data_IF_712262039109
#
_entry.id   IF_712262039109
#
_cell.length_a   1.000
_cell.length_b   1.000
_cell.length_c   1.000
_cell.angle_alpha   90.00
_cell.angle_beta   90.00
_cell.angle_gamma   90.00
#
_symmetry.space_group_name_H-M   'P 1'
#
loop_
_entity.id
_entity.type
_entity.pdbx_description
1 polymer ?
#
# COMPACT_ATOMS: atom_id res chain seq x y z
N UNK A 1 10.63 -3.24 39.00
CA UNK A 1 10.22 -4.76 37.91
C UNK A 1 11.15 -4.40 36.59
N UNK A 2 11.72 -5.29 36.35
CA UNK A 2 12.67 -5.27 35.29
C UNK A 2 11.86 -5.99 33.87
N UNK A 3 11.83 -4.98 33.58
CA UNK A 3 11.52 -5.18 31.78
C UNK A 3 12.15 -6.18 31.13
N UNK A 4 11.52 -6.92 30.67
CA UNK A 4 11.94 -8.51 30.02
C UNK A 4 11.76 -8.14 29.03
N UNK A 5 13.21 -7.85 27.98
CA UNK A 5 13.52 -7.89 27.15
C UNK A 5 13.84 -9.19 26.41
N UNK A 6 12.23 -9.22 25.95
CA UNK A 6 11.95 -11.10 24.99
C UNK A 6 12.93 -10.52 23.70
N UNK A 7 14.11 -10.43 23.62
CA UNK A 7 14.42 -10.89 22.18
C UNK A 7 14.47 -12.38 21.94
N UNK A 8 13.76 -12.68 21.04
CA UNK A 8 13.16 -13.91 20.49
C UNK A 8 14.51 -14.41 19.77
N UNK A 9 15.03 -15.48 20.26
CA UNK A 9 16.44 -16.30 19.77
C UNK A 9 15.90 -16.76 18.30
N UNK A 10 15.73 -16.04 17.40
CA UNK A 10 15.18 -16.67 16.26
C UNK A 10 16.59 -17.33 15.68
N UNK A 11 16.20 -18.91 14.90
CA UNK A 11 17.58 -19.28 14.49
C UNK A 11 18.20 -18.37 13.88
N UNK A 12 19.14 -18.34 13.55
CA UNK A 12 19.86 -17.40 12.33
C UNK A 12 19.78 -18.08 11.26
N UNK A 13 19.76 -19.26 11.18
CA UNK A 13 19.65 -19.81 9.83
C UNK A 13 18.07 -19.34 9.22
N UNK A 14 17.27 -19.31 9.76
CA UNK A 14 16.05 -18.88 8.91
C UNK A 14 16.16 -17.38 9.05
N UNK A 15 16.72 -16.57 9.66
CA UNK A 15 16.76 -14.88 9.61
C UNK A 15 17.62 -14.69 7.85
N UNK A 16 18.97 -15.25 7.65
CA UNK A 16 19.58 -15.18 6.77
C UNK A 16 18.95 -15.79 5.62
N UNK A 17 18.32 -17.21 5.40
CA UNK A 17 17.41 -17.74 4.07
C UNK A 17 16.76 -16.26 4.21
N UNK A 18 15.76 -15.22 4.57
CA UNK A 18 15.38 -14.57 4.04
C UNK A 18 16.07 -13.66 3.89
N UNK A 19 17.14 -12.94 3.96
CA UNK A 19 18.04 -12.08 3.96
C UNK A 19 18.87 -12.26 2.59
N UNK A 20 18.97 -13.27 2.44
CA UNK A 20 19.34 -14.54 1.06
C UNK A 20 17.82 -14.45 -0.25
N UNK A 21 16.98 -14.67 0.30
CA UNK A 21 15.45 -13.72 -0.55
C UNK A 21 15.70 -12.68 -0.68
N UNK A 22 15.79 -12.13 0.03
CA UNK A 22 15.42 -10.42 -0.05
C UNK A 22 16.61 -9.57 -0.85
N UNK A 23 18.16 -10.59 -0.55
CA UNK A 23 19.36 -9.55 -1.17
C UNK A 23 19.04 -10.16 -3.16
N UNK A 24 18.43 -11.22 -3.27
CA UNK A 24 18.50 -11.45 -4.59
C UNK A 24 17.15 -10.97 -5.41
N UNK A 25 16.13 -10.44 -4.44
CA UNK A 25 14.89 -9.65 -5.23
C UNK A 25 15.11 -8.42 -5.74
N UNK A 26 16.52 -7.69 -4.74
CA UNK A 26 16.31 -6.48 -4.79
C UNK A 26 17.78 -5.93 -5.88
N UNK A 27 18.47 -7.36 -6.56
CA UNK A 27 19.39 -7.15 -7.44
C UNK A 27 18.63 -7.63 -9.03
N UNK A 28 19.05 -6.54 -9.79
CA UNK A 28 18.46 -6.51 -11.22
C UNK A 28 19.41 -8.15 -11.94
N UNK A 29 20.73 -8.10 -11.38
CA UNK A 29 22.07 -8.93 -11.69
C UNK A 29 21.72 -9.79 -10.69
N UNK A 30 22.26 -11.64 -11.40
CA UNK A 30 22.69 -12.77 -10.43
C UNK A 30 23.88 -12.13 -9.24
N UNK A 31 23.85 -12.74 -8.24
CA UNK A 31 24.55 -12.40 -7.41
C UNK A 31 26.03 -13.57 -6.93
N UNK A 32 27.24 -13.22 -6.56
CA UNK A 32 27.94 -14.42 -6.60
C UNK A 32 28.12 -14.82 -5.34
N UNK A 33 28.20 -16.06 -4.43
CA UNK A 33 28.78 -16.30 -2.90
C UNK A 33 29.33 -15.30 -2.31
N UNK A 34 30.40 -14.65 -2.69
CA UNK A 34 31.39 -13.77 -2.35
C UNK A 34 30.68 -12.10 -1.63
N UNK A 35 29.37 -12.13 -3.17
CA UNK A 35 28.49 -10.77 -2.72
C UNK A 35 27.56 -11.00 -1.84
N UNK A 36 26.98 -12.49 -1.15
CA UNK A 36 26.22 -12.39 -0.37
C UNK A 36 26.80 -12.46 0.88
N UNK A 37 27.97 -13.02 0.94
CA UNK A 37 28.78 -13.51 2.27
C UNK A 37 28.98 -12.20 2.46
N UNK A 38 29.44 -11.13 1.95
CA UNK A 38 29.86 -9.63 2.84
C UNK A 38 28.02 -9.36 2.76
N UNK A 39 27.13 -9.02 2.18
CA UNK A 39 25.79 -8.39 2.41
C UNK A 39 25.26 -9.35 3.74
N UNK A 40 25.49 -10.23 4.02
CA UNK A 40 24.65 -10.90 5.10
C UNK A 40 25.53 -10.48 6.05
N UNK A 41 27.09 -9.94 6.17
CA UNK A 41 28.08 -10.55 7.08
C UNK A 41 28.14 -11.74 7.77
N UNK A 42 28.27 -12.86 7.20
CA UNK A 42 28.24 -14.17 6.69
C UNK A 42 29.42 -15.23 6.82
N UNK A 43 30.09 -15.86 7.39
CA UNK A 43 30.86 -17.15 6.87
C UNK A 43 30.42 -17.48 5.37
N UNK A 44 31.20 -17.96 4.29
CA UNK A 44 30.91 -18.27 3.10
C UNK A 44 30.18 -19.56 3.07
N UNK A 45 31.28 -20.32 3.86
CA UNK A 45 30.44 -22.16 4.09
C UNK A 45 29.16 -21.68 4.72
N UNK A 46 28.76 -20.93 5.49
CA UNK A 46 27.22 -21.33 6.54
C UNK A 46 26.56 -20.56 5.16
N UNK A 47 26.64 -19.62 4.45
CA UNK A 47 25.57 -18.57 3.39
C UNK A 47 25.48 -19.93 2.00
N UNK A 48 26.65 -20.87 1.79
CA UNK A 48 26.82 -21.74 0.40
C UNK A 48 26.14 -23.06 1.27
N UNK A 49 25.98 -23.19 2.33
CA UNK A 49 25.19 -24.38 3.33
C UNK A 49 23.17 -23.87 2.86
N UNK A 50 23.63 -22.98 3.21
CA UNK A 50 21.97 -22.43 3.06
C UNK A 50 21.34 -22.14 1.53
N UNK A 51 22.43 -21.65 0.81
CA UNK A 51 21.74 -21.63 -0.89
C UNK A 51 21.93 -22.93 -1.52
N UNK A 52 22.57 -24.05 -0.70
CA UNK A 52 22.24 -25.80 -1.03
C UNK A 52 20.83 -26.06 -0.90
N UNK A 53 20.30 -25.97 -0.06
CA UNK A 53 19.15 -26.15 0.65
C UNK A 53 17.95 -25.61 -0.27
N UNK A 54 18.14 -23.99 -0.49
CA UNK A 54 17.57 -22.97 -1.08
C UNK A 54 16.84 -23.99 -2.41
N UNK A 55 18.44 -24.42 -3.10
CA UNK A 55 18.13 -24.72 -4.66
C UNK A 55 18.05 -26.59 -4.80
N UNK A 56 17.84 -26.96 -3.52
CA UNK A 56 17.15 -28.37 -3.51
C UNK A 56 15.91 -28.20 -3.51
N UNK A 57 15.27 -26.99 -2.85
CA UNK A 57 14.24 -26.72 -3.07
C UNK A 57 13.26 -25.28 -3.94
N UNK A 58 14.12 -25.57 -4.84
CA UNK A 58 14.04 -24.68 -6.03
C UNK A 58 13.47 -22.97 -6.00
N UNK A 59 13.85 -22.90 -4.67
CA UNK A 59 13.69 -21.13 -4.30
C UNK A 59 15.11 -20.30 -5.12
N UNK A 60 16.11 -20.64 -5.52
CA UNK A 60 17.40 -20.39 -5.96
C UNK A 60 17.90 -21.27 -7.15
N UNK A 61 18.65 -20.78 -7.78
CA UNK A 61 19.36 -21.50 -9.13
C UNK A 61 20.83 -21.02 -8.91
N UNK A 62 21.31 -21.91 -9.47
CA UNK A 62 22.86 -21.78 -9.40
C UNK A 62 23.25 -21.87 -11.15
N UNK A 63 24.05 -21.11 -11.60
CA UNK A 63 24.34 -21.22 -12.49
C UNK A 63 26.34 -20.11 -13.26
N UNK A 64 26.60 -20.36 -13.91
CA UNK A 64 27.96 -19.51 -13.96
C UNK A 64 28.48 -18.75 -13.02
N UNK A 65 28.70 -19.63 -11.77
CA UNK A 65 29.33 -19.13 -10.39
C UNK A 65 28.43 -18.16 -9.70
N UNK A 66 27.03 -17.60 -10.07
CA UNK A 66 26.02 -16.62 -9.57
C UNK A 66 24.63 -17.53 -9.23
N UNK A 67 24.16 -16.80 -8.21
CA UNK A 67 22.84 -17.10 -7.97
C UNK A 67 21.66 -16.60 -8.33
N UNK A 68 20.52 -16.83 -8.58
CA UNK A 68 19.12 -15.75 -9.17
C UNK A 68 18.02 -16.64 -8.56
N UNK A 69 17.28 -16.31 -8.24
CA UNK A 69 16.12 -16.51 -7.70
C UNK A 69 15.72 -17.80 -8.74
N UNK A 70 14.56 -18.43 -8.12
CA UNK A 70 13.97 -20.11 -8.82
C UNK A 70 12.63 -19.93 -8.94
N UNK A 71 11.94 -21.11 -9.47
CA UNK A 71 10.75 -20.87 -9.90
C UNK A 71 9.82 -21.33 -8.77
N UNK A 72 10.32 -21.95 -7.76
CA UNK A 72 9.67 -21.76 -6.31
C UNK A 72 9.25 -20.47 -5.86
N UNK A 73 10.71 -19.44 -5.67
CA UNK A 73 10.17 -18.16 -5.27
C UNK A 73 9.62 -17.57 -5.68
N UNK A 74 9.26 -17.29 -6.91
CA UNK A 74 8.13 -17.00 -7.86
C UNK A 74 6.74 -17.45 -7.35
N UNK A 75 6.53 -18.41 -7.32
CA UNK A 75 5.77 -19.47 -7.03
C UNK A 75 4.83 -18.63 -5.80
N UNK A 76 5.98 -18.80 -4.58
CA UNK A 76 5.38 -18.66 -3.28
C UNK A 76 5.61 -16.86 -3.19
N UNK A 77 5.88 -16.14 -4.09
CA UNK A 77 5.34 -14.58 -4.32
C UNK A 77 4.12 -14.19 -4.81
N UNK A 78 3.56 -15.56 -5.63
CA UNK A 78 2.50 -14.94 -6.35
C UNK A 78 1.19 -15.43 -5.21
N UNK A 79 1.52 -16.49 -4.53
CA UNK A 79 0.42 -17.57 -3.43
C UNK A 79 1.12 -16.26 -2.26
N UNK A 80 1.73 -15.22 -1.86
CA UNK A 80 1.90 -14.53 -0.70
C UNK A 80 0.89 -13.32 -1.06
N UNK A 81 1.50 -12.72 -2.74
CA UNK A 81 0.20 -11.99 -3.19
C UNK A 81 -1.32 -11.72 -3.10
N UNK A 82 -1.38 -13.14 -3.34
CA UNK A 82 -3.15 -13.75 -3.42
C UNK A 82 -3.45 -13.84 -2.04
N UNK A 83 -2.77 -14.34 -1.09
CA UNK A 83 -3.00 -14.51 0.63
C UNK A 83 -3.23 -13.20 1.13
N UNK A 84 -2.59 -11.94 0.62
CA UNK A 84 -2.74 -10.76 1.17
C UNK A 84 -3.96 -10.09 0.46
N UNK A 85 -4.15 -10.12 -0.87
CA UNK A 85 -5.48 -9.89 -1.55
C UNK A 85 -6.07 -10.45 -0.66
N UNK A 86 -6.98 -12.06 -0.36
CA UNK A 86 -7.91 -12.33 0.70
C UNK A 86 -7.63 -11.58 2.02
N UNK A 87 -6.83 -11.52 2.72
CA UNK A 87 -6.78 -10.97 3.68
C UNK A 87 -6.88 -9.32 4.30
N UNK A 88 -6.34 -8.77 3.17
CA UNK A 88 -6.66 -7.12 2.87
C UNK A 88 -7.85 -6.42 2.03
N UNK A 89 -8.25 -7.16 0.59
CA UNK A 89 -9.31 -7.30 0.95
C UNK A 89 -10.24 -8.38 0.29
N UNK A 90 -11.21 -8.27 1.47
CA UNK A 90 -12.46 -9.21 2.07
C UNK A 90 -13.27 -9.78 0.81
N UNK A 91 -13.79 -10.44 0.74
CA UNK A 91 -14.33 -10.19 -0.70
C UNK A 91 -15.65 -9.46 -0.73
N UNK A 92 -16.05 -8.79 0.48
CA UNK A 92 -16.83 -7.33 0.62
C UNK A 92 -16.31 -6.31 0.23
N UNK A 93 -15.02 -5.75 0.28
CA UNK A 93 -14.32 -4.95 -0.11
C UNK A 93 -14.47 -4.50 -1.65
N UNK A 94 -13.90 -6.12 -1.89
CA UNK A 94 -13.60 -5.90 -3.48
C UNK A 94 -15.31 -5.81 -4.27
N UNK A 95 -16.26 -6.59 -3.67
CA UNK A 95 -17.86 -6.36 -4.42
C UNK A 95 -18.02 -4.92 -3.82
N UNK A 96 -17.86 -4.76 -3.18
CA UNK A 96 -17.92 -3.03 -3.32
C UNK A 96 -17.26 -1.86 -4.24
N UNK A 97 -15.93 -2.51 -4.50
CA UNK A 97 -15.00 -2.08 -5.29
C UNK A 97 -15.69 -2.33 -6.66
N UNK A 98 -16.29 -3.21 -6.99
CA UNK A 98 -16.86 -3.91 -8.44
C UNK A 98 -18.47 -3.18 -9.05
N UNK A 99 -19.12 -2.59 -7.81
CA UNK A 99 -20.34 -1.93 -7.60
C UNK A 99 -20.13 -0.49 -7.92
N UNK A 100 -18.89 0.43 -7.14
CA UNK A 100 -18.16 1.15 -7.06
C UNK A 100 -17.62 1.58 -8.96
N UNK A 101 -17.23 0.40 -9.68
CA UNK A 101 -16.40 0.32 -10.80
C UNK A 101 -17.25 0.87 -11.85
N UNK A 102 -18.75 -0.33 -11.95
CA UNK A 102 -20.01 -0.28 -12.23
C UNK A 102 -20.56 1.35 -12.35
N UNK A 103 -20.96 1.94 -11.14
CA UNK A 103 -21.37 3.37 -11.70
C UNK A 103 -20.58 4.85 -12.08
N UNK A 104 -18.85 4.60 -11.73
CA UNK A 104 -18.32 5.32 -11.49
C UNK A 104 -17.85 5.20 -13.57
N UNK A 105 -17.60 3.97 -13.31
CA UNK A 105 -16.70 3.80 -14.87
C UNK A 105 -15.51 4.14 -14.85
N UNK A 106 -14.77 3.92 -13.86
CA UNK A 106 -13.04 4.68 -13.72
C UNK A 106 -12.56 3.77 -12.60
N UNK A 107 -11.52 3.80 -12.75
CA UNK A 107 -10.03 2.92 -12.26
C UNK A 107 -10.70 2.71 -10.73
N UNK A 108 -11.09 1.47 -10.02
CA UNK A 108 -10.71 1.77 -8.79
C UNK A 108 -9.59 1.48 -7.58
N UNK A 109 -9.30 1.74 -6.40
CA UNK A 109 -8.30 1.18 -6.29
C UNK A 109 -8.40 1.03 -4.96
N UNK A 110 -8.18 0.06 -3.75
CA UNK A 110 -8.10 -0.29 -2.44
C UNK A 110 -6.60 -0.14 -1.89
N UNK A 111 -6.43 0.94 -0.81
CA UNK A 111 -4.90 0.81 -0.53
C UNK A 111 -4.91 1.14 1.09
N UNK A 112 -3.81 0.64 1.52
CA UNK A 112 -3.38 0.26 2.75
C UNK A 112 -2.20 1.12 3.25
N UNK A 113 -2.23 1.98 4.93
CA UNK A 113 -1.30 2.43 4.88
C UNK A 113 -0.19 1.70 5.47
N UNK A 114 1.45 2.16 4.98
CA UNK A 114 2.61 1.48 5.31
C UNK A 114 2.97 1.59 6.83
N UNK A 115 2.74 0.47 7.15
CA UNK A 115 3.50 0.57 9.04
C UNK A 115 4.80 1.51 9.17
N UNK A 116 4.60 2.49 9.69
CA UNK A 116 5.83 3.21 10.05
C UNK A 116 6.48 4.14 8.75
N UNK A 117 5.56 4.39 7.68
CA UNK A 117 6.47 5.22 6.57
C UNK A 117 5.31 6.18 6.10
N UNK A 118 5.64 6.93 5.27
CA UNK A 118 4.61 8.06 4.47
C UNK A 118 3.82 7.23 3.44
N UNK A 119 3.67 5.97 3.46
CA UNK A 119 3.26 6.20 1.89
C UNK A 119 1.98 5.31 2.46
N UNK A 120 1.41 4.78 1.06
CA UNK A 120 0.29 3.97 1.34
C UNK A 120 0.73 2.73 0.07
N UNK A 121 0.34 1.51 0.25
CA UNK A 121 0.52 0.64 -0.99
C UNK A 121 -1.03 0.24 -1.63
N UNK A 122 -0.78 0.00 -2.77
CA UNK A 122 -2.17 -0.33 -3.83
C UNK A 122 -2.38 -1.72 -3.17
N UNK A 123 -3.42 -2.45 -2.50
CA UNK A 123 -3.55 -3.88 -2.30
C UNK A 123 -4.78 -4.44 -3.30
N UNK A 124 -5.31 -4.15 -4.05
CA UNK A 124 -6.52 -4.21 -4.84
C UNK A 124 -6.89 -3.27 -6.06
N UNK A 125 -6.90 -3.45 -7.10
CA UNK A 125 -6.88 -2.80 -8.43
C UNK A 125 -8.18 -3.43 -9.25
N UNK A 126 -9.19 -2.44 -9.57
CA UNK A 126 -10.04 -2.54 -10.83
C UNK A 126 -10.17 -1.85 -11.69
N UNK A 127 -9.30 -1.86 -13.18
CA UNK A 127 -9.18 -1.15 -13.57
C UNK A 127 -10.79 -0.46 -14.35
N UNK A 128 -10.57 0.75 -15.05
CA UNK A 128 -11.50 1.18 -16.16
C UNK A 128 -11.67 0.19 -17.61
N UNK A 129 -13.13 0.62 -17.78
CA UNK A 129 -13.19 -0.53 -19.35
C UNK A 129 -12.36 0.48 -20.20
N UNK A 130 -12.32 2.02 -19.71
CA UNK A 130 -12.03 3.01 -21.03
C UNK A 130 -10.88 3.09 -21.39
N UNK A 131 -10.66 3.40 -22.62
CA UNK A 131 -9.22 3.39 -23.61
C UNK A 131 -8.17 4.41 -22.89
N UNK A 132 -8.87 5.70 -22.14
CA UNK A 132 -7.77 6.61 -21.40
C UNK A 132 -8.33 6.25 -19.79
N UNK A 133 -7.50 5.81 -19.07
CA UNK A 133 -7.75 5.41 -18.03
C UNK A 133 -6.63 5.35 -17.25
N UNK A 134 -6.47 5.86 -15.46
CA UNK A 134 -5.44 5.31 -14.76
C UNK A 134 -5.07 4.26 -14.20
N UNK A 135 -3.52 3.86 -15.26
CA UNK A 135 -3.24 2.41 -14.82
C UNK A 135 -2.28 2.20 -13.74
N UNK A 136 -2.56 1.87 -12.91
CA UNK A 136 -1.78 1.19 -11.58
C UNK A 136 -1.33 -0.11 -11.64
N UNK A 137 -0.01 -1.08 -10.93
CA UNK A 137 -0.29 -2.39 -10.02
C UNK A 137 -0.93 -2.64 -9.07
N UNK A 138 -1.28 -3.20 -8.48
CA UNK A 138 -1.31 -4.44 -6.94
C UNK A 138 0.58 -4.08 -6.40
N UNK A 139 0.81 -3.57 -5.28
CA UNK A 139 2.23 -3.33 -4.81
C UNK A 139 3.14 -1.98 -4.95
N UNK A 140 1.82 -1.19 -5.91
CA UNK A 140 2.62 0.36 -6.43
C UNK A 140 2.60 0.84 -4.70
N UNK A 141 3.37 2.00 -4.61
CA UNK A 141 3.48 2.26 -3.39
C UNK A 141 3.55 4.07 -3.67
N UNK A 142 2.47 4.81 -3.38
CA UNK A 142 2.48 6.56 -3.39
C UNK A 142 2.50 7.19 -1.80
N UNK A 143 2.93 8.36 -1.82
CA UNK A 143 2.85 9.42 -0.76
C UNK A 143 1.54 10.14 -0.44
N UNK A 144 1.49 9.64 0.91
CA UNK A 144 0.13 9.56 2.31
C UNK A 144 -0.03 11.26 1.31
N UNK A 145 0.49 12.13 1.78
CA UNK A 145 -0.02 13.78 1.21
C UNK A 145 -0.24 14.17 0.26
N UNK A 146 -0.04 13.84 -1.38
CA UNK A 146 -0.33 14.36 -2.26
C UNK A 146 -1.15 13.61 -2.62
N UNK A 147 -1.99 12.54 -2.52
CA UNK A 147 -3.04 11.69 -2.65
C UNK A 147 -3.80 11.27 -2.11
N UNK A 148 -5.52 11.14 -2.65
CA UNK A 148 -6.86 11.15 -2.09
C UNK A 148 -7.08 10.14 -1.05
N UNK A 149 -6.03 9.31 -1.23
CA UNK A 149 -6.21 8.05 -0.51
C UNK A 149 -5.17 7.88 0.57
N UNK A 150 -3.79 9.01 0.74
CA UNK A 150 -3.72 9.07 1.28
C UNK A 150 -3.81 10.04 2.65
N UNK A 151 -5.04 10.95 1.83
CA UNK A 151 -5.41 12.03 2.67
C UNK A 151 -6.37 11.49 3.75
N UNK A 152 -7.23 10.62 3.10
CA UNK A 152 -8.25 10.13 3.72
C UNK A 152 -7.49 9.04 4.98
N UNK A 153 -6.76 8.40 5.01
CA UNK A 153 -5.80 7.53 5.98
C UNK A 153 -5.20 8.60 6.75
N UNK A 154 -4.58 9.79 6.64
CA UNK A 154 -3.98 10.63 7.24
C UNK A 154 -5.21 11.23 8.10
N UNK A 155 -6.10 11.83 7.91
CA UNK A 155 -7.52 12.49 8.44
C UNK A 155 -7.81 11.38 9.71
N UNK A 156 -7.63 10.21 9.56
CA UNK A 156 -8.50 8.80 10.14
C UNK A 156 -6.83 8.91 11.02
N UNK A 157 -6.33 9.39 11.30
CA UNK A 157 -5.38 9.37 12.49
C UNK A 157 -5.53 10.20 13.78
N UNK A 158 -4.76 9.38 14.87
CA UNK A 158 -5.14 10.74 16.31
C UNK A 158 -4.10 11.69 15.71
N UNK A 159 -5.03 12.79 16.69
CA UNK A 159 -3.91 14.23 16.11
C UNK A 159 -2.92 14.20 16.92
N UNK A 160 -2.18 13.56 17.68
CA UNK A 160 -0.88 13.58 17.77
C UNK A 160 -0.15 12.62 17.16
N UNK A 161 -0.66 11.43 16.52
CA UNK A 161 -0.17 10.72 14.91
C UNK A 161 0.27 11.78 13.67
N UNK A 162 -1.05 12.42 13.47
CA UNK A 162 -0.85 13.31 12.16
C UNK A 162 -0.24 14.59 12.74
N UNK A 163 0.33 15.22 13.49
CA UNK A 163 1.17 16.14 14.13
C UNK A 163 2.69 15.92 14.07
N UNK A 164 2.62 14.39 14.82
CA UNK A 164 3.93 13.61 14.41
C UNK A 164 4.42 13.52 12.90
N UNK A 165 3.46 12.94 11.85
CA UNK A 165 3.65 12.71 10.28
C UNK A 165 4.30 14.34 10.29
N UNK A 166 3.13 15.41 10.12
CA UNK A 166 3.32 16.51 9.63
C UNK A 166 5.00 17.47 9.91
N UNK A 167 5.36 16.84 11.09
CA UNK A 167 6.70 17.16 11.75
C UNK A 167 7.62 16.48 10.86
N UNK A 168 7.80 15.63 10.44
CA UNK A 168 8.87 14.76 9.86
C UNK A 168 8.47 14.68 8.17
N UNK A 169 7.87 14.99 7.70
CA UNK A 169 7.02 15.36 6.10
C UNK A 169 8.38 16.05 5.64
N UNK A 170 8.86 15.48 4.43
CA UNK A 170 9.28 16.49 3.57
C UNK A 170 8.63 16.48 2.20
N UNK A 171 7.70 16.91 2.15
CA UNK A 171 6.99 17.02 1.03
C UNK A 171 7.72 17.52 -0.35
N UNK A 172 7.57 16.75 -1.45
CA UNK A 172 8.72 16.67 -3.18
C UNK A 172 7.53 17.25 -3.57
N UNK A 173 7.51 18.11 -4.40
CA UNK A 173 6.52 18.30 -5.57
C UNK A 173 6.63 17.22 -6.67
N UNK A 174 5.83 16.45 -7.25
CA UNK A 174 5.71 15.71 -7.83
C UNK A 174 4.85 16.11 -9.01
N UNK A 175 4.36 17.21 -9.07
CA UNK A 175 3.29 17.77 -9.92
C UNK A 175 3.78 19.04 -9.98
N UNK A 176 3.47 20.04 -11.02
CA UNK A 176 3.27 21.43 -10.48
C UNK A 176 2.50 22.20 -9.77
N UNK A 177 0.95 21.30 -9.51
CA UNK A 177 0.19 21.18 -8.71
C UNK A 177 0.14 20.56 -6.71
N UNK A 178 1.27 19.88 -6.81
CA UNK A 178 1.57 19.25 -5.37
C UNK A 178 1.10 20.50 -4.26
N UNK A 179 0.63 20.07 -3.49
CA UNK A 179 0.72 21.15 -2.53
C UNK A 179 2.31 20.61 -1.09
N UNK A 180 2.83 21.72 -1.15
CA UNK A 180 4.08 20.96 -0.55
C UNK A 180 4.23 22.45 1.06
N UNK A 181 3.06 23.07 1.30
CA UNK A 181 3.03 23.81 2.46
C UNK A 181 1.97 22.53 3.12
N UNK A 182 2.82 22.56 4.13
CA UNK A 182 2.50 22.10 5.70
C UNK A 182 1.22 22.29 6.03
N UNK A 183 0.90 23.72 6.61
CA UNK A 183 -0.10 24.22 7.34
C UNK A 183 -1.69 23.92 5.90
N UNK A 184 -1.23 24.12 4.47
CA UNK A 184 -2.24 24.44 3.71
C UNK A 184 -2.86 22.55 3.78
N UNK A 185 -1.66 21.67 3.87
CA UNK A 185 -1.52 20.35 4.08
C UNK A 185 -2.83 19.83 4.92
N UNK A 186 -2.54 20.46 5.93
CA UNK A 186 -3.28 20.49 7.51
C UNK A 186 -4.57 20.73 7.47
N UNK A 187 -5.03 21.37 6.69
CA UNK A 187 -5.98 22.01 6.52
C UNK A 187 -6.92 21.23 5.23
N UNK A 188 -6.62 20.53 4.39
CA UNK A 188 -6.85 19.66 3.27
C UNK A 188 -7.13 17.99 4.19
N UNK A 189 -6.31 18.16 5.29
CA UNK A 189 -6.32 16.89 6.21
C UNK A 189 -7.53 16.79 7.23
N UNK A 190 -7.63 18.12 7.46
CA UNK A 190 -8.77 18.65 8.70
C UNK A 190 -10.60 18.52 7.75
N UNK A 191 -10.53 18.97 6.59
CA UNK A 191 -11.42 19.60 6.04
C UNK A 191 -11.54 17.44 5.33
N UNK A 192 -10.43 16.71 4.91
CA UNK A 192 -11.15 15.44 4.82
C UNK A 192 -11.82 14.67 5.79
N UNK A 193 -10.97 14.81 7.38
CA UNK A 193 -11.88 14.70 8.19
C UNK A 193 -12.80 14.80 8.50
N UNK A 194 -13.53 15.83 7.99
CA UNK A 194 -15.42 16.79 8.88
C UNK A 194 -16.02 15.77 7.47
N UNK A 195 -15.23 15.84 6.35
CA UNK A 195 -16.60 15.33 5.15
C UNK A 195 -16.44 14.23 5.29
N UNK A 196 -15.34 13.14 6.12
CA UNK A 196 -15.03 11.80 5.10
C UNK A 196 -14.67 11.31 3.89
N UNK A 197 -14.27 11.96 3.01
CA UNK A 197 -13.75 12.50 1.80
C UNK A 197 -12.69 13.03 1.50
N UNK A 198 -11.74 13.04 0.73
CA UNK A 198 -10.83 13.84 -0.08
C UNK A 198 -10.78 13.62 -1.74
N UNK A 199 -10.61 14.44 -1.97
CA UNK A 199 -10.26 14.52 -3.45
C UNK A 199 -8.95 15.44 -3.72
N UNK A 200 -8.12 14.89 -4.50
CA UNK A 200 -6.71 15.45 -5.19
C UNK A 200 -6.39 15.39 -6.46
N UNK A 201 -6.83 16.91 -7.19
CA UNK A 201 -6.53 17.35 -8.92
C UNK A 201 -4.90 17.04 -8.97
N UNK A 202 -4.49 16.30 -9.70
CA UNK A 202 -2.99 16.78 -10.35
C UNK A 202 -2.09 16.37 -9.01
N UNK A 203 -2.26 16.34 -8.29
CA UNK A 203 -1.34 16.15 -7.14
C UNK A 203 -0.22 15.20 -7.18
N UNK A 204 -0.84 14.15 -7.37
CA UNK A 204 0.64 12.51 -7.68
C UNK A 204 0.79 12.39 -8.82
N UNK A 205 0.13 12.53 -9.54
CA UNK A 205 0.33 12.67 -11.33
C UNK A 205 -0.33 13.28 -11.97
N UNK A 206 0.26 13.65 -12.91
CA UNK A 206 -0.48 15.18 -13.65
C UNK A 206 -1.49 14.67 -14.73
N UNK A 207 -2.54 15.18 -14.79
CA UNK A 207 -4.27 14.63 -15.72
C UNK A 207 -4.99 13.70 -14.69
N UNK A 208 -4.21 13.39 -13.72
CA UNK A 208 -4.83 12.39 -12.67
C UNK A 208 -5.70 12.77 -11.62
N UNK A 209 -7.11 13.19 -11.34
CA UNK A 209 -7.89 13.16 -10.17
C UNK A 209 -7.66 11.94 -9.26
N UNK A 210 -7.85 11.69 -7.89
CA UNK A 210 -8.25 10.96 -7.05
C UNK A 210 -9.22 11.12 -6.24
N UNK A 211 -10.47 10.56 -5.96
CA UNK A 211 -11.43 10.88 -5.18
C UNK A 211 -11.46 9.80 -3.78
N UNK A 212 -11.12 9.48 -2.49
CA UNK A 212 -11.42 8.65 -1.87
C UNK A 212 -11.86 8.91 -0.33
N UNK A 213 -12.11 7.51 0.32
CA UNK A 213 -12.79 7.50 1.46
C UNK A 213 -12.28 6.25 2.53
N UNK A 214 -12.14 6.05 3.65
CA UNK A 214 -11.57 5.31 4.40
C UNK A 214 -13.11 4.03 4.84
N UNK A 215 -12.55 2.63 4.42
CA UNK A 215 -13.07 1.93 5.37
C UNK A 215 -13.07 1.49 6.98
N UNK A 216 -13.72 0.66 7.27
CA UNK A 216 -13.99 0.69 8.55
C UNK A 216 -14.16 -1.22 8.56
N UNK A 217 -13.64 -1.39 9.89
CA UNK A 217 -14.16 -2.79 10.35
C UNK A 217 -15.01 -2.82 11.25
N UNK A 218 -15.55 -3.82 12.01
CA UNK A 218 -16.55 -3.97 12.71
C UNK A 218 -15.78 -3.05 14.41
N UNK A 219 -14.58 -2.59 14.69
CA UNK A 219 -13.91 -2.09 16.00
C UNK A 219 -13.52 -0.84 15.40
N UNK A 220 -13.93 -0.40 14.35
CA UNK A 220 -13.83 1.23 14.13
C UNK A 220 -12.32 1.47 13.33
N UNK A 221 -11.69 0.27 13.67
CA UNK A 221 -10.12 0.57 12.83
C UNK A 221 -10.40 0.85 11.38
N UNK A 222 -9.09 1.37 10.96
CA UNK A 222 -9.82 1.43 9.62
C UNK A 222 -8.67 0.97 8.56
N UNK A 223 -9.36 -0.06 7.81
CA UNK A 223 -8.43 -1.40 7.14
C UNK A 223 -7.87 -0.82 5.79
N UNK A 224 -8.25 0.42 5.55
CA UNK A 224 -7.45 1.13 4.23
C UNK A 224 -8.62 2.05 3.55
N UNK A 225 -8.40 2.68 2.35
CA UNK A 225 -8.80 3.48 1.72
C UNK A 225 -9.44 3.36 0.41
N UNK A 226 -11.12 2.92 0.01
CA UNK A 226 -11.72 3.36 -1.42
C UNK A 226 -10.72 4.15 -2.04
N UNK A 227 -10.63 4.20 -3.57
CA UNK A 227 -10.09 5.60 -4.26
C UNK A 227 -11.32 4.71 -5.86
N UNK A 228 -11.35 6.15 -6.28
CA UNK A 228 -11.66 6.38 -7.99
C UNK A 228 -10.32 7.06 -8.22
N UNK A 229 -9.65 6.48 -9.30
CA UNK A 229 -8.77 7.34 -10.06
C UNK A 229 -9.35 7.69 -11.49
N UNK A 230 -9.58 8.83 -12.08
CA UNK A 230 -9.80 8.94 -13.34
C UNK A 230 -9.09 9.80 -14.19
N UNK A 231 -8.96 10.31 -14.84
CA UNK A 231 -8.54 11.52 -15.45
C UNK A 231 -8.86 12.57 -15.21
N UNK A 232 -8.46 14.03 -14.79
CA UNK A 232 -9.00 15.13 -14.52
C UNK A 232 -9.75 15.60 -15.35
N UNK A 233 -9.98 15.45 -16.69
CA UNK A 233 -10.91 16.13 -17.72
C UNK A 233 -12.01 15.05 -17.57
N UNK A 234 -12.14 14.58 -17.19
CA UNK A 234 -13.67 13.96 -16.99
C UNK A 234 -14.27 14.44 -16.04
N UNK A 235 -13.70 14.53 -14.92
CA UNK A 235 -13.76 14.87 -13.65
C UNK A 235 -14.22 16.20 -13.04
N UNK A 236 -13.99 17.14 -14.17
CA UNK A 236 -14.56 18.94 -13.54
C UNK A 236 -15.73 18.68 -13.21
N UNK A 237 -16.50 18.17 -13.95
CA UNK A 237 -18.02 18.59 -13.56
C UNK A 237 -18.57 17.18 -12.46
N UNK A 238 -18.16 16.35 -12.77
CA UNK A 238 -18.70 15.50 -11.88
C UNK A 238 -17.83 14.43 -10.48
N UNK A 239 -17.29 16.32 -10.26
CA UNK A 239 -16.26 15.55 -8.57
C UNK A 239 -17.12 15.48 -7.45
N UNK A 240 -17.77 16.30 -7.42
CA UNK A 240 -18.88 16.24 -6.37
C UNK A 240 -20.21 15.07 -6.28
N UNK A 241 -20.33 14.36 -7.11
CA UNK A 241 -20.93 13.35 -7.44
C UNK A 241 -20.29 12.46 -6.90
N UNK A 242 -19.09 12.11 -7.77
CA UNK A 242 -17.73 10.80 -6.97
C UNK A 242 -17.68 10.61 -5.89
N UNK A 243 -17.83 11.99 -5.38
CA UNK A 243 -17.35 12.34 -3.95
C UNK A 243 -18.20 11.48 -3.08
N UNK A 244 -19.76 11.88 -3.22
CA UNK A 244 -20.88 11.20 -2.63
C UNK A 244 -20.97 9.79 -2.77
N UNK A 245 -20.67 9.22 -3.79
CA UNK A 245 -20.12 8.10 -4.45
C UNK A 245 -19.88 7.11 -3.79
N UNK A 246 -18.52 7.63 -3.82
CA UNK A 246 -17.04 7.02 -2.82
C UNK A 246 -17.29 6.75 -1.31
N UNK A 247 -17.88 8.06 -0.86
CA UNK A 247 -18.57 7.85 0.87
C UNK A 247 -19.08 6.89 1.03
N UNK A 248 -20.74 7.04 0.31
CA UNK A 248 -21.65 5.89 0.60
C UNK A 248 -21.19 4.70 0.47
N UNK A 249 -20.71 4.32 -0.88
CA UNK A 249 -19.69 2.91 -0.89
C UNK A 249 -18.89 2.54 -0.07
N UNK A 250 -17.75 3.78 0.85
CA UNK A 250 -17.33 3.00 1.53
C UNK A 250 -18.24 2.75 2.91
N UNK A 251 -18.60 3.61 3.33
CA UNK A 251 -20.02 3.60 4.33
C UNK A 251 -20.46 1.94 4.02
N UNK A 252 -20.72 1.70 2.90
CA UNK A 252 -21.56 0.54 2.60
C UNK A 252 -20.55 -0.58 3.23
N UNK A 253 -19.27 -0.85 2.65
CA UNK A 253 -18.51 -1.49 2.92
C UNK A 253 -18.03 -1.42 3.93
N UNK A 254 -18.07 -0.83 4.80
CA UNK A 254 -17.67 -0.81 6.33
C UNK A 254 -19.14 -1.30 6.95
N UNK A 255 -20.17 -0.88 6.93
CA UNK A 255 -21.42 -1.61 7.66
C UNK A 255 -21.10 -2.81 7.40
N UNK A 256 -21.14 -3.40 5.86
CA UNK A 256 -21.01 -4.80 5.48
C UNK A 256 -19.90 -5.52 6.91
N UNK A 257 -18.44 -5.26 6.86
CA UNK A 257 -17.99 -5.25 8.24
C UNK A 257 -18.43 -5.22 9.07
N UNK A 258 -19.56 -5.12 10.54
CA UNK A 258 -19.62 -4.79 10.94
C UNK A 258 -19.66 -3.38 11.78
N UNK A 259 -19.24 -2.64 10.99
CA UNK A 259 -19.03 -0.80 11.89
C UNK A 259 -20.02 -0.29 11.43
N UNK A 260 -20.65 -0.14 12.83
CA UNK A 260 -21.37 0.81 13.41
C UNK A 260 -21.04 2.30 13.45
N UNK A 261 -21.47 3.00 12.72
CA UNK A 261 -21.10 4.81 13.32
C UNK A 261 -21.89 4.91 14.50
N UNK A 262 -21.03 5.25 15.48
CA UNK A 262 -21.30 5.95 17.15
C UNK A 262 -23.07 6.84 16.52
N UNK A 263 -23.42 6.67 17.38
CA UNK A 263 -24.85 7.99 17.18
C UNK A 263 -23.74 9.19 17.34
N UNK A 264 -24.66 10.64 16.87
CA UNK A 264 -24.22 11.53 17.09
C UNK A 264 -24.54 12.17 18.66
N UNK A 265 -23.42 12.42 19.20
CA UNK A 265 -23.66 13.13 20.86
C UNK A 265 -24.42 14.58 20.86
#
# INVERSE_FOLDING_TARGET
MPTVDRRLNSPQSVTRVIQILEALCASPEPISLAQLSRVLDAPKSSVAALLRGLAEADFVMFSESVYRLGPAAFGLGSALLEARRRLQSSDLVREGMRRLAERSGETLLFAVRDAGAETMTYVDVIESRNAVRFAVSVGDRRPLYCTAGGRVLLAALSEGDLRRYLKRLKPQPLTARTETDKRRLADAIAVAREKGVAQTLDQATDGVTGTASVIRDATGTVIGALIVAAPSSRLQDRGAELGRLVLKEAATISRSLGYRMPAPS
#
